data_IF_748360604228
#
_entry.id   IF_748360604228
#
_cell.length_a   1.000
_cell.length_b   1.000
_cell.length_c   1.000
_cell.angle_alpha   90.00
_cell.angle_beta   90.00
_cell.angle_gamma   90.00
#
_symmetry.space_group_name_H-M   'P 1'
#
loop_
_entity.id
_entity.type
_entity.pdbx_description
1 polymer ?
#
# COMPACT_ATOMS: atom_id res chain seq x y z
N UNK A 1 -19.31 -21.07 -22.66
CA UNK A 1 -18.20 -22.13 -22.30
C UNK A 1 -17.68 -21.35 -21.57
N UNK A 2 -17.48 -21.09 -20.10
CA UNK A 2 -16.50 -20.33 -19.43
C UNK A 2 -14.70 -20.50 -19.36
N UNK A 3 -14.08 -19.80 -19.99
CA UNK A 3 -13.14 -19.60 -19.97
C UNK A 3 -12.58 -20.04 -18.63
N UNK A 4 -12.39 -20.58 -17.76
CA UNK A 4 -11.70 -20.35 -16.37
C UNK A 4 -10.57 -19.81 -16.35
N UNK A 5 -10.52 -18.54 -15.64
CA UNK A 5 -9.47 -17.65 -15.31
C UNK A 5 -8.64 -18.22 -14.02
N UNK A 6 -7.65 -19.33 -14.86
CA UNK A 6 -7.16 -20.34 -13.46
C UNK A 6 -5.75 -20.04 -13.07
N UNK A 7 -5.27 -18.71 -13.90
CA UNK A 7 -4.07 -18.40 -13.85
C UNK A 7 -3.34 -17.70 -12.97
N UNK A 8 -2.87 -17.54 -11.93
CA UNK A 8 -1.84 -16.68 -10.64
C UNK A 8 -1.78 -15.46 -11.69
N UNK A 9 -2.30 -14.22 -10.96
CA UNK A 9 -2.32 -12.68 -11.34
C UNK A 9 -0.60 -12.60 -12.11
N UNK A 10 -0.75 -12.15 -13.43
CA UNK A 10 0.23 -12.72 -14.43
C UNK A 10 1.22 -11.40 -13.95
N UNK A 11 2.84 -11.86 -13.77
CA UNK A 11 3.82 -11.15 -13.28
C UNK A 11 3.52 -10.02 -14.31
N UNK A 12 3.68 -8.47 -14.33
CA UNK A 12 3.35 -7.59 -14.90
C UNK A 12 4.18 -7.20 -15.71
N UNK A 13 4.64 -7.65 -17.31
CA UNK A 13 5.76 -7.92 -17.59
C UNK A 13 5.47 -8.54 -18.88
N UNK A 14 4.44 -9.48 -18.33
CA UNK A 14 3.76 -10.29 -20.21
C UNK A 14 3.03 -8.64 -20.89
N UNK A 15 2.45 -9.19 -22.13
CA UNK A 15 1.13 -8.27 -22.49
C UNK A 15 0.06 -9.01 -22.29
N UNK A 16 -0.27 -9.83 -21.28
CA UNK A 16 -1.46 -10.27 -20.41
C UNK A 16 -2.41 -9.72 -20.23
N UNK A 17 -3.01 -8.65 -20.37
CA UNK A 17 -3.93 -8.19 -19.43
C UNK A 17 -4.63 -9.43 -18.66
N UNK A 18 -4.99 -8.74 -16.83
CA UNK A 18 -5.11 -9.81 -16.60
C UNK A 18 -6.60 -9.43 -16.54
N UNK A 19 -7.58 -10.93 -16.01
CA UNK A 19 -9.08 -11.20 -16.06
C UNK A 19 -9.67 -9.87 -15.55
N UNK A 20 -10.97 -9.61 -16.72
CA UNK A 20 -11.80 -8.71 -16.10
C UNK A 20 -11.95 -8.79 -14.59
N UNK A 21 -11.79 -7.22 -13.60
CA UNK A 21 -12.23 -7.36 -12.29
C UNK A 21 -11.17 -8.08 -11.31
N UNK A 22 -10.25 -8.38 -11.96
CA UNK A 22 -9.26 -9.02 -11.05
C UNK A 22 -8.56 -8.56 -10.49
N UNK A 23 -8.36 -6.88 -10.57
CA UNK A 23 -8.22 -5.87 -9.36
C UNK A 23 -8.94 -5.60 -8.59
N UNK A 24 -10.41 -5.78 -8.64
CA UNK A 24 -10.98 -5.24 -7.96
C UNK A 24 -11.39 -6.00 -6.66
N UNK A 25 -11.37 -7.54 -6.56
CA UNK A 25 -11.26 -7.99 -5.55
C UNK A 25 -9.95 -8.38 -4.40
N UNK A 26 -8.51 -7.65 -4.89
CA UNK A 26 -7.42 -7.78 -4.20
C UNK A 26 -7.52 -7.69 -3.16
N UNK A 27 -7.12 -8.50 -1.81
CA UNK A 27 -7.08 -8.97 -0.63
C UNK A 27 -5.37 -8.66 -0.01
N UNK A 28 -4.98 -7.91 0.38
CA UNK A 28 -3.20 -8.37 0.95
C UNK A 28 -3.09 -8.05 2.43
N UNK A 29 -2.24 -7.87 3.04
CA UNK A 29 -1.88 -7.03 4.42
C UNK A 29 -1.87 -5.37 4.40
N UNK A 30 -2.14 -5.17 4.92
CA UNK A 30 -2.32 -3.93 5.65
C UNK A 30 -1.72 -3.11 6.89
N UNK A 31 -1.43 -2.27 7.03
CA UNK A 31 -0.93 -1.43 8.59
C UNK A 31 -1.45 -0.30 9.18
N UNK A 32 -1.84 -0.04 9.75
CA UNK A 32 -2.22 1.19 10.29
C UNK A 32 -1.65 1.09 11.90
N UNK A 33 -0.98 2.81 12.02
CA UNK A 33 -0.83 3.44 13.35
C UNK A 33 -1.53 4.61 13.72
N UNK A 34 -2.81 4.79 14.60
CA UNK A 34 -3.61 5.25 14.71
C UNK A 34 -3.50 5.84 15.90
N UNK A 35 -3.07 7.49 15.68
CA UNK A 35 -3.37 8.00 17.16
C UNK A 35 -1.82 8.78 17.58
N UNK A 36 -2.13 9.45 18.70
CA UNK A 36 -1.02 10.40 19.13
C UNK A 36 -0.15 9.95 20.21
N UNK A 37 -0.60 8.39 20.59
CA UNK A 37 0.48 7.14 21.28
C UNK A 37 1.03 6.28 20.27
N UNK A 38 0.95 6.12 19.08
CA UNK A 38 1.04 5.49 17.56
C UNK A 38 2.57 5.69 17.02
N UNK A 39 3.21 4.78 16.57
CA UNK A 39 4.41 5.19 15.76
C UNK A 39 4.64 3.85 15.25
N UNK A 40 4.99 4.47 13.78
CA UNK A 40 5.16 3.27 12.52
C UNK A 40 7.00 3.69 12.24
N UNK A 41 7.20 2.11 11.92
CA UNK A 41 8.96 2.32 11.76
C UNK A 41 9.37 1.45 11.05
N UNK A 42 9.55 1.99 10.08
CA UNK A 42 9.72 0.77 8.97
C UNK A 42 11.07 1.26 7.78
N UNK A 43 11.99 0.12 7.83
CA UNK A 43 13.59 0.33 6.67
C UNK A 43 13.28 -0.98 6.47
N UNK A 44 13.75 -1.33 5.00
CA UNK A 44 14.50 -2.09 4.07
C UNK A 44 13.83 -3.12 4.19
N UNK A 45 12.28 -3.09 3.48
CA UNK A 45 11.36 -4.26 3.55
C UNK A 45 10.76 -4.32 1.91
N UNK A 46 10.46 -5.00 1.74
CA UNK A 46 9.24 -5.57 0.10
C UNK A 46 8.28 -5.79 0.54
N UNK A 47 6.78 -5.18 0.49
CA UNK A 47 5.51 -5.47 -0.04
C UNK A 47 5.41 -5.55 -1.17
N UNK A 48 4.71 -7.07 -1.49
CA UNK A 48 3.98 -7.17 -2.31
C UNK A 48 2.58 -7.78 -2.31
N UNK A 49 1.56 -7.79 -3.31
CA UNK A 49 0.42 -8.16 -2.77
C UNK A 49 0.14 -7.87 -1.75
N UNK A 50 0.24 -6.30 -1.64
CA UNK A 50 -0.47 -5.95 0.01
C UNK A 50 -1.35 -4.79 -0.44
N UNK A 51 -2.52 -4.59 0.58
CA UNK A 51 -3.76 -3.06 0.81
C UNK A 51 -5.05 -4.31 0.37
N UNK A 52 -6.49 -3.79 0.59
CA UNK A 52 -7.43 -4.23 0.28
C UNK A 52 -8.30 -3.07 -0.52
N UNK A 53 -8.49 -3.75 -1.97
CA UNK A 53 -8.85 -3.29 -2.80
C UNK A 53 -10.56 -2.33 -2.59
N UNK A 54 -10.25 -1.44 -2.25
CA UNK A 54 -11.48 -0.47 -2.40
C UNK A 54 -12.18 -0.26 -0.48
N UNK A 55 -11.21 -0.61 -0.10
CA UNK A 55 -11.26 -0.62 1.38
C UNK A 55 -11.00 0.29 2.63
N UNK A 56 -11.50 1.53 2.37
CA UNK A 56 -10.95 3.05 3.19
C UNK A 56 -10.26 2.37 4.14
N UNK A 57 -8.99 3.20 4.22
CA UNK A 57 -8.00 2.62 5.51
C UNK A 57 -7.28 1.67 5.44
N UNK A 58 -7.50 0.29 4.59
CA UNK A 58 -6.68 -1.26 4.46
C UNK A 58 -5.90 -0.68 3.83
N UNK A 59 -4.86 0.49 3.62
CA UNK A 59 -3.43 0.34 2.57
C UNK A 59 -2.66 -0.13 3.16
N UNK A 60 -1.04 -0.53 2.16
CA UNK A 60 0.04 -1.04 3.28
C UNK A 60 0.46 -0.73 3.97
N UNK A 61 0.50 0.95 4.03
CA UNK A 61 1.17 1.49 4.93
C UNK A 61 0.18 2.93 5.36
N UNK A 62 -0.34 3.01 6.43
CA UNK A 62 -1.03 4.03 6.75
C UNK A 62 -0.97 4.88 8.08
N UNK A 63 -0.70 5.92 8.01
CA UNK A 63 -0.43 6.90 8.86
C UNK A 63 -1.72 7.54 9.44
N UNK A 64 -2.38 7.07 10.53
CA UNK A 64 -3.66 7.90 10.86
C UNK A 64 -4.05 8.71 12.02
N UNK A 65 -3.51 9.99 11.68
CA UNK A 65 -3.93 10.63 13.21
C UNK A 65 -2.95 10.91 13.88
N UNK A 66 -1.85 11.17 13.68
CA UNK A 66 -0.45 11.12 14.59
C UNK A 66 -0.24 12.63 15.01
N UNK A 67 -0.74 13.24 14.59
CA UNK A 67 -0.40 14.39 14.63
C UNK A 67 1.20 14.90 14.83
N UNK A 68 1.67 15.68 15.67
CA UNK A 68 3.26 15.81 15.88
C UNK A 68 4.01 14.70 16.05
N UNK A 69 3.30 13.81 16.67
CA UNK A 69 3.68 12.17 17.34
C UNK A 69 4.57 11.52 15.94
N UNK A 70 3.93 12.00 14.82
CA UNK A 70 4.46 11.57 13.41
C UNK A 70 5.98 11.99 13.54
N UNK A 71 6.69 13.06 13.74
CA UNK A 71 7.99 12.80 14.30
C UNK A 71 8.77 11.41 14.45
N UNK A 72 8.37 10.40 15.38
CA UNK A 72 8.82 9.47 15.60
C UNK A 72 8.40 7.84 14.48
N UNK A 73 7.60 8.55 13.80
CA UNK A 73 7.43 7.51 12.16
C UNK A 73 8.49 7.81 11.52
N UNK A 74 8.83 6.71 10.29
CA UNK A 74 9.48 6.72 9.68
C UNK A 74 9.30 5.39 8.54
N UNK A 75 9.34 5.40 6.89
CA UNK A 75 8.83 4.51 6.37
C UNK A 75 10.10 4.88 5.43
N UNK A 76 11.31 3.60 5.41
CA UNK A 76 12.30 4.19 4.48
C UNK A 76 12.54 2.94 3.29
N UNK A 77 13.34 3.14 2.31
CA UNK A 77 14.25 2.55 2.31
C UNK A 77 13.65 1.12 1.57
N UNK A 78 12.67 0.94 1.41
CA UNK A 78 11.39 0.18 1.16
C UNK A 78 10.71 0.25 -0.18
N UNK A 79 10.59 -0.90 -0.97
CA UNK A 79 9.63 -1.08 -1.97
C UNK A 79 7.80 -1.69 -1.92
N UNK A 80 7.68 -0.96 -2.41
CA UNK A 80 5.39 -1.28 -2.42
C UNK A 80 5.36 -1.80 -4.02
N UNK A 81 4.85 -2.92 -4.18
CA UNK A 81 4.29 -3.10 -5.97
C UNK A 81 3.34 -4.48 -5.86
N UNK A 82 2.47 -4.66 -6.79
CA UNK A 82 1.97 -5.04 -7.26
C UNK A 82 0.88 -4.88 -5.44
N UNK A 83 0.20 -3.15 -5.39
CA UNK A 83 -0.58 -3.13 -4.67
C UNK A 83 -2.13 -2.92 -5.12
N UNK A 84 -3.06 -3.56 -3.94
CA UNK A 84 -4.33 -4.09 -4.22
C UNK A 84 -4.99 -2.54 -3.77
N UNK A 85 -4.43 -1.37 -3.23
CA UNK A 85 -5.05 -0.06 -2.90
C UNK A 85 -4.17 0.47 -2.28
N UNK A 86 -3.52 1.52 -2.87
CA UNK A 86 -2.70 2.84 -2.25
C UNK A 86 -1.07 2.18 -1.67
N UNK A 87 -0.16 2.62 -2.01
CA UNK A 87 1.23 1.90 -0.88
C UNK A 87 1.19 3.17 0.22
N UNK A 88 1.74 4.22 0.19
CA UNK A 88 1.72 5.01 2.05
C UNK A 88 0.52 5.86 1.81
N UNK A 89 -0.08 5.71 2.97
CA UNK A 89 -0.81 6.87 3.05
C UNK A 89 -0.55 7.75 4.08
N UNK A 90 -1.05 8.70 4.40
CA UNK A 90 -0.40 9.62 5.29
C UNK A 90 -1.80 10.81 5.70
N UNK A 91 -2.53 10.63 6.30
CA UNK A 91 -3.54 11.16 6.94
C UNK A 91 -3.54 11.70 8.13
N UNK A 92 -3.67 13.36 8.57
CA UNK A 92 -3.59 14.13 9.81
C UNK A 92 -2.32 13.76 10.43
N UNK A 93 -1.03 13.63 9.95
CA UNK A 93 -0.08 13.30 10.43
C UNK A 93 1.11 14.18 10.09
N UNK A 94 1.40 14.89 11.34
CA UNK A 94 2.77 15.58 10.73
C UNK A 94 4.45 14.95 10.99
N UNK A 95 5.57 15.94 10.47
CA UNK A 95 6.91 15.54 11.06
C UNK A 95 7.42 13.98 10.67
N UNK A 96 6.30 13.13 10.03
CA UNK A 96 6.99 11.86 9.60
C UNK A 96 7.58 12.10 8.51
N UNK A 97 9.03 10.85 8.52
CA UNK A 97 9.62 10.64 6.96
C UNK A 97 9.47 9.42 6.35
N UNK A 98 9.22 9.98 5.17
CA UNK A 98 9.46 9.01 3.82
C UNK A 98 10.04 9.48 2.87
N UNK A 99 10.69 8.36 3.23
CA UNK A 99 12.56 8.59 2.39
C UNK A 99 13.06 7.08 1.49
N UNK A 100 13.96 7.45 0.20
CA UNK A 100 14.19 6.73 -0.84
C UNK A 100 13.13 5.16 -0.69
N UNK A 101 11.69 5.37 -1.12
CA UNK A 101 11.39 4.52 -1.28
C UNK A 101 10.68 4.09 -2.66
N UNK A 102 10.93 2.89 -3.22
CA UNK A 102 10.12 2.81 -4.34
C UNK A 102 9.09 1.92 -4.74
N UNK A 103 7.82 2.84 -5.03
CA UNK A 103 6.67 2.50 -5.08
C UNK A 103 6.04 2.53 -6.46
N UNK A 104 5.39 1.35 -6.71
CA UNK A 104 4.97 0.88 -8.50
C UNK A 104 4.13 -0.14 -8.41
N UNK A 105 3.03 0.30 -9.71
CA UNK A 105 1.98 -1.21 -9.73
C UNK A 105 1.21 -0.79 -8.79
N UNK A 106 0.36 0.05 -8.41
CA UNK A 106 -1.17 -0.26 -7.68
C UNK A 106 -2.24 0.49 -7.94
N UNK A 107 -3.20 0.14 -7.31
CA UNK A 107 -4.33 0.58 -7.77
C UNK A 107 -4.23 2.31 -6.88
N UNK A 108 -4.45 3.09 -7.46
CA UNK A 108 -4.72 4.54 -6.84
C UNK A 108 -2.91 5.47 -6.39
N UNK A 109 -3.10 5.70 -6.30
CA UNK A 109 -2.18 7.01 -5.63
C UNK A 109 -0.70 6.23 -5.04
N UNK A 110 0.19 5.78 -4.92
CA UNK A 110 0.92 5.00 -4.03
C UNK A 110 1.29 6.41 -3.24
N UNK A 111 1.76 7.33 -3.56
CA UNK A 111 1.90 8.66 -2.25
C UNK A 111 0.66 8.89 -2.40
N UNK A 112 0.06 9.19 -0.88
CA UNK A 112 -1.55 9.79 -0.85
C UNK A 112 -1.43 10.57 0.18
N UNK A 113 -1.50 11.72 0.52
CA UNK A 113 -1.30 13.13 1.52
C UNK A 113 -2.63 13.76 1.83
N UNK A 114 -3.55 13.57 3.06
CA UNK A 114 -4.48 13.99 3.43
C UNK A 114 -4.75 14.62 4.99
#
# INVERSE_FOLDING_TARGET
MQTTCSDPMPRLGGNTMPCANSFLTGYGAHMVAVGTSAAMRVSSIELRRVGQTNVLGRYPFHLHRLGDAGQSSYIRGSSIHESYYRCVSIHGTNLATVDDNVAYDAIGHCFYLE
#
